data_IF_340283401715
#
_entry.id   IF_340283401715
#
_cell.length_a   1.000
_cell.length_b   1.000
_cell.length_c   1.000
_cell.angle_alpha   90.00
_cell.angle_beta   90.00
_cell.angle_gamma   90.00
#
_symmetry.space_group_name_H-M   'P 1'
#
loop_
_entity.id
_entity.type
_entity.pdbx_description
1 polymer ?
#
# COMPACT_ATOMS: atom_id res chain seq x y z
N UNK A 1 -14.14 3.54 14.31
CA UNK A 1 -13.43 4.80 13.89
C UNK A 1 -13.14 5.23 12.45
N UNK A 2 -13.05 6.63 12.16
CA UNK A 2 -13.22 7.16 10.87
C UNK A 2 -11.93 6.85 10.35
N UNK A 3 -10.54 6.53 10.94
CA UNK A 3 -9.23 6.12 10.82
C UNK A 3 -9.43 4.63 10.05
N UNK A 4 -9.50 3.81 10.15
CA UNK A 4 -9.98 2.12 9.86
C UNK A 4 -10.92 2.73 8.96
N UNK A 5 -11.81 3.17 8.77
CA UNK A 5 -12.63 3.25 7.88
C UNK A 5 -12.06 3.90 6.49
N UNK A 6 -11.56 4.66 6.72
CA UNK A 6 -10.58 5.54 6.06
C UNK A 6 -9.55 4.44 4.87
N UNK A 7 -8.81 3.74 5.71
CA UNK A 7 -7.86 2.64 5.36
C UNK A 7 -8.90 1.52 4.70
N UNK A 8 -9.67 1.41 5.33
CA UNK A 8 -10.81 0.16 4.06
C UNK A 8 -10.72 0.85 2.99
N UNK A 9 -11.16 1.93 2.74
CA UNK A 9 -12.00 2.73 1.36
C UNK A 9 -10.68 2.31 0.46
N UNK A 10 -9.12 2.64 1.04
CA UNK A 10 -8.40 3.07 0.29
C UNK A 10 -8.00 1.56 -0.49
N UNK A 11 -8.01 0.26 0.63
CA UNK A 11 -7.82 -0.93 0.06
C UNK A 11 -8.68 -1.79 -0.54
N UNK A 12 -10.06 -1.05 -0.74
CA UNK A 12 -11.21 -1.35 -1.81
C UNK A 12 -11.20 -1.10 -3.27
N UNK A 13 -10.86 0.52 -3.03
CA UNK A 13 -9.78 0.77 -3.97
C UNK A 13 -8.79 0.53 -4.65
N UNK A 14 -8.09 -0.09 -3.96
CA UNK A 14 -6.93 -0.57 -4.42
C UNK A 14 -7.64 -2.32 -4.85
N UNK A 15 -8.48 -2.95 -4.51
CA UNK A 15 -8.73 -4.16 -5.01
C UNK A 15 -9.27 -4.13 -6.38
N UNK A 16 -10.22 -2.96 -6.32
CA UNK A 16 -10.91 -2.93 -7.18
C UNK A 16 -10.05 -2.89 -8.30
N UNK A 17 -9.09 -1.49 -8.43
CA UNK A 17 -8.12 -1.04 -9.74
C UNK A 17 -7.27 -2.48 -10.11
N UNK A 18 -6.92 -3.27 -8.97
CA UNK A 18 -6.23 -4.92 -8.97
C UNK A 18 -6.80 -5.47 -10.42
N UNK A 19 -8.52 -5.44 -10.13
CA UNK A 19 -8.86 -6.52 -10.75
C UNK A 19 -9.83 -6.17 -11.79
N UNK A 20 -9.87 -4.47 -12.12
CA UNK A 20 -10.13 -4.17 -13.29
C UNK A 20 -9.02 -3.68 -14.37
N UNK A 21 -7.97 -3.73 -13.40
CA UNK A 21 -6.86 -3.13 -14.69
C UNK A 21 -7.05 -1.55 -14.93
N UNK A 22 -7.55 -0.86 -13.83
CA UNK A 22 -7.73 0.70 -13.98
C UNK A 22 -6.42 1.35 -13.60
N UNK A 23 -5.82 2.49 -13.51
CA UNK A 23 -4.95 3.06 -12.73
C UNK A 23 -3.69 2.41 -12.37
N UNK A 24 -3.01 3.09 -11.83
CA UNK A 24 -1.90 2.73 -11.26
C UNK A 24 -2.08 2.43 -9.72
N UNK A 25 -1.59 0.96 -9.15
CA UNK A 25 -1.67 0.62 -7.82
C UNK A 25 -0.73 1.06 -7.21
N UNK A 26 -0.82 0.98 -5.67
CA UNK A 26 0.08 1.38 -4.59
C UNK A 26 1.43 0.72 -5.30
N UNK A 27 1.07 -0.57 -5.82
CA UNK A 27 2.25 -1.71 -5.39
C UNK A 27 3.71 -1.31 -5.44
N UNK A 28 4.41 -1.64 -3.89
CA UNK A 28 5.62 -1.35 -4.23
C UNK A 28 5.71 0.50 -3.20
N UNK A 29 4.74 0.78 -2.65
CA UNK A 29 4.48 1.48 -1.86
C UNK A 29 4.24 1.81 -0.84
N UNK A 30 4.09 2.11 0.09
CA UNK A 30 3.22 2.32 1.79
C UNK A 30 3.03 3.81 1.80
N UNK A 31 1.43 3.81 1.92
CA UNK A 31 0.78 5.26 2.31
C UNK A 31 0.46 4.82 3.59
N UNK A 32 0.82 6.32 4.16
CA UNK A 32 0.84 6.77 5.29
C UNK A 32 -0.55 7.96 5.54
N UNK A 33 -1.25 7.64 6.21
CA UNK A 33 -2.23 8.42 6.67
C UNK A 33 -2.35 9.23 7.91
N UNK A 34 -1.63 10.54 8.31
CA UNK A 34 -1.59 11.36 9.37
C UNK A 34 -2.71 12.01 9.41
N UNK A 35 -3.90 11.70 10.25
CA UNK A 35 -5.02 12.22 10.75
C UNK A 35 -4.92 13.57 11.09
N UNK A 36 -3.95 13.62 12.21
CA UNK A 36 -3.60 14.51 13.19
C UNK A 36 -3.80 16.19 12.29
N UNK A 37 -2.81 16.21 10.93
CA UNK A 37 -2.21 16.74 9.87
C UNK A 37 -3.14 16.78 9.05
N UNK A 38 -3.70 15.33 8.72
CA UNK A 38 -4.28 15.36 7.33
C UNK A 38 -3.80 15.41 6.34
N UNK A 39 -2.69 14.57 6.33
CA UNK A 39 -1.67 14.32 5.23
C UNK A 39 -1.07 12.97 5.08
N UNK A 40 -0.94 12.89 3.33
CA UNK A 40 -0.84 11.57 2.80
C UNK A 40 0.75 11.75 2.94
N UNK A 41 1.75 10.94 3.00
CA UNK A 41 2.98 10.30 3.05
C UNK A 41 3.26 9.35 1.75
N UNK A 42 4.06 8.99 0.77
CA UNK A 42 4.37 7.95 0.27
C UNK A 42 6.04 7.57 0.53
N UNK A 43 6.18 6.82 0.88
CA UNK A 43 7.27 5.39 0.94
C UNK A 43 7.68 4.56 0.35
N UNK A 44 8.60 5.08 -0.88
CA UNK A 44 9.02 3.71 -1.75
C UNK A 44 9.40 2.43 -0.90
N UNK A 45 9.21 1.45 -1.50
CA UNK A 45 9.65 0.06 -0.19
C UNK A 45 10.77 -0.58 -1.42
N UNK A 46 11.82 -1.00 -0.73
CA UNK A 46 12.65 -1.56 -1.67
C UNK A 46 12.42 -2.87 -1.39
N UNK A 47 12.80 -4.04 -2.24
CA UNK A 47 13.20 -5.46 -2.00
C UNK A 47 14.15 -6.01 -1.07
N UNK A 48 14.58 -6.36 -0.19
CA UNK A 48 15.70 -6.69 0.98
C UNK A 48 15.82 -8.13 0.52
N UNK A 49 16.71 -8.31 -0.63
CA UNK A 49 17.54 -10.13 -1.66
C UNK A 49 18.01 -10.79 0.29
N UNK A 50 17.97 -10.29 1.49
CA UNK A 50 18.68 -10.63 2.59
C UNK A 50 17.22 -10.90 3.07
N UNK A 51 16.25 -10.89 3.08
CA UNK A 51 15.13 -10.88 3.99
C UNK A 51 14.87 -12.50 4.31
N UNK A 52 14.73 -12.71 5.66
CA UNK A 52 14.40 -14.44 6.05
C UNK A 52 12.97 -14.87 5.41
N UNK A 53 12.14 -14.02 5.15
CA UNK A 53 11.31 -14.54 4.78
C UNK A 53 10.55 -14.33 2.74
N UNK A 54 11.40 -13.23 2.41
CA UNK A 54 11.19 -12.98 0.80
C UNK A 54 12.21 -13.18 -0.06
N UNK A 55 13.59 -12.62 0.68
CA UNK A 55 14.67 -12.98 -0.16
C UNK A 55 15.39 -13.77 -0.91
N UNK A 56 14.68 -15.26 -0.32
CA UNK A 56 15.05 -16.32 -1.38
C UNK A 56 14.51 -16.32 -2.46
N UNK A 57 14.67 -15.76 -3.86
CA UNK A 57 13.54 -16.20 -4.95
C UNK A 57 12.70 -16.30 -5.61
N UNK A 58 11.93 -15.93 -4.65
CA UNK A 58 10.55 -16.70 -4.89
C UNK A 58 9.40 -15.64 -5.22
N UNK A 59 9.48 -15.45 -6.69
CA UNK A 59 8.13 -14.85 -7.27
C UNK A 59 8.80 -13.19 -7.22
#
# INVERSE_FOLDING_TARGET
GVTPGLVAMIQVTEAIKFFTGIGELLKGEMLIYDGERMRFMRVELSYDPNCPECGGGGR
#
